data_IF_545469298880
#
_entry.id   IF_545469298880
#
_cell.length_a   1.000
_cell.length_b   1.000
_cell.length_c   1.000
_cell.angle_alpha   90.00
_cell.angle_beta   90.00
_cell.angle_gamma   90.00
#
_symmetry.space_group_name_H-M   'P 1'
#
loop_
_entity.id
_entity.type
_entity.pdbx_description
1 polymer ?
#
# COMPACT_ATOMS: atom_id res chain seq x y z
N UNK A 1 -17.87 2.73 27.54
CA UNK A 1 -17.74 2.77 26.19
C UNK A 1 -16.77 3.19 25.98
N UNK A 2 -16.19 1.61 24.57
CA UNK A 2 -15.09 1.84 23.88
C UNK A 2 -14.99 2.69 22.36
N UNK A 3 -14.99 3.93 22.79
CA UNK A 3 -15.05 4.74 21.34
C UNK A 3 -14.47 3.33 19.86
N UNK A 4 -14.75 3.47 18.95
CA UNK A 4 -14.26 3.39 17.78
C UNK A 4 -13.47 4.37 17.19
N UNK A 5 -11.95 3.90 17.74
CA UNK A 5 -11.15 5.07 17.41
C UNK A 5 -10.69 4.89 15.77
N UNK A 6 -10.89 6.26 15.27
CA UNK A 6 -10.44 6.37 13.91
C UNK A 6 -8.75 6.12 13.74
N UNK A 7 -8.65 5.30 12.92
CA UNK A 7 -6.53 5.47 12.85
C UNK A 7 -6.47 5.05 11.69
N UNK A 8 -5.41 6.18 11.74
CA UNK A 8 -5.19 6.28 9.80
C UNK A 8 -3.97 5.41 9.99
N UNK A 9 -4.26 4.27 9.25
CA UNK A 9 -3.55 3.48 8.83
C UNK A 9 -2.80 3.62 7.45
N UNK A 10 -1.51 3.31 7.13
CA UNK A 10 -1.10 3.72 6.05
C UNK A 10 -0.79 2.06 4.74
N UNK A 11 -1.22 2.37 3.93
CA UNK A 11 -0.99 1.40 2.57
C UNK A 11 -0.18 0.35 2.69
N UNK A 12 0.90 0.43 3.55
CA UNK A 12 2.11 -0.14 3.43
C UNK A 12 1.54 -1.51 4.51
N UNK A 13 0.94 -0.68 5.84
CA UNK A 13 1.01 -1.29 6.39
C UNK A 13 -0.58 -2.41 6.35
N UNK A 14 -1.54 -1.74 5.62
CA UNK A 14 -2.66 -2.49 5.10
C UNK A 14 -1.80 -3.88 4.23
N UNK A 15 -1.05 -3.99 3.76
CA UNK A 15 -0.58 -4.84 2.16
C UNK A 15 0.05 -5.73 3.69
N UNK A 16 1.04 -5.48 4.43
CA UNK A 16 2.11 -6.38 5.03
C UNK A 16 0.74 -7.24 6.15
N UNK A 17 -0.24 -6.48 6.59
CA UNK A 17 -0.99 -7.49 7.90
C UNK A 17 -2.45 -7.97 6.77
N UNK A 18 -2.43 -7.86 5.58
CA UNK A 18 -3.04 -8.95 4.48
C UNK A 18 -2.24 -9.76 4.24
N UNK A 19 -0.95 -9.83 4.10
CA UNK A 19 0.35 -10.67 3.35
C UNK A 19 0.39 -11.60 4.73
N UNK A 20 0.54 -11.30 5.90
CA UNK A 20 0.85 -12.10 7.39
C UNK A 20 -0.66 -13.28 7.70
N UNK A 21 -1.73 -12.53 7.42
CA UNK A 21 -3.00 -12.71 7.36
C UNK A 21 -3.53 -12.44 9.20
N UNK A 22 -2.93 -11.06 9.36
CA UNK A 22 -3.79 -10.37 10.39
C UNK A 22 -4.83 -9.95 9.90
N UNK A 23 -5.19 -9.28 8.79
CA UNK A 23 -5.99 -9.08 8.00
C UNK A 23 -6.75 -9.79 6.71
N UNK A 24 -8.01 -10.20 7.54
CA UNK A 24 -9.23 -11.11 6.01
C UNK A 24 -10.24 -10.88 6.20
N UNK A 25 -10.95 -11.50 5.01
CA UNK A 25 -12.73 -11.52 4.91
C UNK A 25 -13.45 -12.15 5.51
N UNK A 26 -14.57 -11.88 6.02
CA UNK A 26 -15.74 -12.56 6.49
C UNK A 26 -15.76 -13.49 5.10
N UNK A 27 -16.38 -14.79 5.39
CA UNK A 27 -16.41 -15.68 4.21
C UNK A 27 -17.76 -15.44 3.34
N UNK A 28 -19.02 -14.54 4.06
CA UNK A 28 -19.97 -14.83 3.88
C UNK A 28 -19.94 -12.81 2.62
N UNK A 29 -19.18 -11.96 2.83
CA UNK A 29 -18.63 -11.24 2.05
C UNK A 29 -18.52 -11.47 0.46
N UNK A 30 -19.54 -10.94 -0.30
CA UNK A 30 -19.14 -10.92 -2.05
C UNK A 30 -18.06 -11.20 -2.44
N UNK A 31 -18.00 -12.13 -3.46
CA UNK A 31 -16.76 -11.89 -4.47
C UNK A 31 -15.99 -10.72 -4.67
N UNK A 32 -14.81 -10.22 -5.04
CA UNK A 32 -14.16 -8.99 -6.14
C UNK A 32 -14.88 -9.36 -7.08
N UNK A 33 -15.57 -8.26 -7.34
CA UNK A 33 -15.93 -7.79 -8.75
C UNK A 33 -15.87 -6.32 -9.46
N UNK A 34 -15.19 -5.71 -8.94
CA UNK A 34 -13.84 -4.62 -9.89
C UNK A 34 -13.42 -4.74 -11.02
N UNK A 35 -13.76 -4.19 -12.12
CA UNK A 35 -12.70 -4.54 -13.01
C UNK A 35 -11.61 -3.35 -12.76
N UNK A 36 -10.89 -3.36 -13.99
CA UNK A 36 -9.60 -2.79 -13.42
C UNK A 36 -9.78 -1.15 -13.93
N UNK A 37 -10.68 -0.53 -14.29
CA UNK A 37 -11.35 1.03 -14.10
C UNK A 37 -11.40 1.36 -13.26
N UNK A 38 -12.31 0.41 -12.36
CA UNK A 38 -12.37 0.65 -10.68
C UNK A 38 -10.98 0.90 -9.72
N UNK A 39 -10.01 0.21 -10.45
CA UNK A 39 -9.03 0.30 -9.80
C UNK A 39 -8.44 1.41 -10.30
N UNK A 40 -7.91 2.05 -11.52
CA UNK A 40 -7.09 3.28 -12.05
C UNK A 40 -7.84 4.57 -11.12
N UNK A 41 -9.52 4.41 -11.29
CA UNK A 41 -10.35 5.81 -10.58
C UNK A 41 -10.38 5.58 -9.08
N UNK A 42 -9.62 4.65 -8.40
CA UNK A 42 -9.21 4.57 -7.01
C UNK A 42 -8.09 5.08 -6.95
N UNK A 43 -6.94 5.09 -7.45
CA UNK A 43 -5.71 5.20 -7.58
C UNK A 43 -5.67 6.93 -7.82
N UNK A 44 -6.37 7.28 -8.98
CA UNK A 44 -6.32 8.30 -9.06
C UNK A 44 -7.17 9.57 -8.00
N UNK A 45 -7.82 9.05 -7.37
CA UNK A 45 -8.98 9.61 -6.50
C UNK A 45 -7.55 10.01 -4.95
N UNK A 46 -6.87 8.36 -5.32
CA UNK A 46 -5.85 8.65 -4.38
C UNK A 46 -4.47 9.74 -4.43
N UNK A 47 -4.17 9.80 -5.62
CA UNK A 47 -3.15 10.95 -5.97
C UNK A 47 -3.90 12.16 -5.67
N UNK A 48 -5.26 12.07 -6.31
CA UNK A 48 -5.74 13.85 -6.09
C UNK A 48 -6.41 14.09 -4.21
N UNK A 49 -6.03 13.84 -3.58
CA UNK A 49 -6.73 13.64 -2.40
C UNK A 49 -7.86 13.52 -2.25
N UNK A 50 -8.39 12.87 -3.34
CA UNK A 50 -10.19 12.62 -3.05
C UNK A 50 -10.27 11.66 -2.13
N UNK A 51 -11.52 12.02 -1.20
CA UNK A 51 -12.02 10.96 -0.63
C UNK A 51 -12.34 9.56 -1.00
N UNK A 52 -11.94 8.71 -0.68
CA UNK A 52 -12.11 7.13 -0.94
C UNK A 52 -13.11 6.58 -0.38
N UNK A 53 -13.76 7.39 0.66
CA UNK A 53 -13.68 6.11 2.00
C UNK A 53 -13.01 5.63 2.58
N UNK A 54 -13.81 4.81 3.75
CA UNK A 54 -12.92 4.21 5.17
C UNK A 54 -12.71 2.97 4.80
N UNK A 55 -11.82 2.04 4.97
CA UNK A 55 -12.30 1.01 5.70
C UNK A 55 -12.56 0.50 7.09
N UNK A 56 -13.24 -0.34 7.11
CA UNK A 56 -14.11 -0.78 8.35
C UNK A 56 -13.61 -2.10 9.12
N UNK A 57 -12.89 -1.97 9.73
CA UNK A 57 -12.46 -3.19 10.48
C UNK A 57 -12.89 -3.97 11.64
N UNK A 58 -13.80 -5.16 11.93
CA UNK A 58 -13.71 -5.73 13.34
C UNK A 58 -12.83 -6.46 13.70
N UNK A 59 -13.14 -6.47 15.25
CA UNK A 59 -12.22 -7.55 15.90
C UNK A 59 -13.35 -8.75 16.20
N UNK A 60 -13.13 -9.81 15.68
CA UNK A 60 -13.90 -11.30 16.15
C UNK A 60 -14.07 -11.43 17.17
N UNK A 61 -14.50 -12.17 17.99
CA UNK A 61 -14.79 -12.60 19.52
C UNK A 61 -15.61 -14.12 19.58
N UNK A 62 -15.67 -14.62 18.53
CA UNK A 62 -17.13 -15.45 18.52
C UNK A 62 -15.98 -16.11 16.83
N UNK A 63 -16.32 -17.99 16.99
CA UNK A 63 -16.46 -18.68 15.61
C UNK A 63 -16.97 -18.15 14.69
N UNK A 64 -16.07 -18.11 13.17
CA UNK A 64 -15.93 -16.80 12.41
C UNK A 64 -15.02 -17.71 11.15
N UNK A 65 -16.21 -18.23 9.66
CA UNK A 65 -15.55 -18.62 8.62
C UNK A 65 -14.93 -17.32 7.68
N UNK A 66 -13.96 -17.24 7.43
CA UNK A 66 -13.02 -16.10 6.49
C UNK A 66 -12.61 -16.93 5.43
N UNK A 67 -12.18 -16.20 4.81
CA UNK A 67 -11.15 -16.28 3.43
C UNK A 67 -10.17 -14.67 3.16
N UNK A 68 -8.93 -15.15 2.34
CA UNK A 68 -8.26 -14.73 2.14
C UNK A 68 -8.60 -12.89 1.10
N UNK A 69 -7.80 -12.11 1.17
CA UNK A 69 -8.28 -11.33 -0.10
C UNK A 69 -8.07 -11.99 -1.33
N UNK A 70 -8.71 -11.60 -2.39
CA UNK A 70 -8.56 -11.74 -4.08
C UNK A 70 -6.95 -11.90 -4.62
N UNK A 71 -6.79 -13.01 -4.91
CA UNK A 71 -5.09 -13.12 -5.45
C UNK A 71 -5.07 -14.00 -7.23
N UNK A 72 -6.36 -13.66 -7.41
CA UNK A 72 -6.72 -14.61 -8.75
C UNK A 72 -6.49 -13.72 -9.64
N UNK A 73 -5.83 -13.92 -10.80
CA UNK A 73 -5.27 -13.43 -12.37
C UNK A 73 -6.69 -12.79 -12.61
N UNK A 74 -6.79 -12.05 -13.31
CA UNK A 74 -8.32 -11.18 -13.70
C UNK A 74 -8.61 -12.22 -15.02
N UNK A 75 -7.61 -12.98 -15.22
CA UNK A 75 -7.80 -13.73 -17.17
C UNK A 75 -6.99 -15.27 -17.00
N UNK A 76 -6.99 -15.98 -17.73
CA UNK A 76 -5.97 -16.66 -17.71
C UNK A 76 -5.97 -18.04 -16.93
N UNK A 77 -5.09 -19.07 -15.93
CA UNK A 77 -4.96 -20.31 -15.74
C UNK A 77 -5.11 -19.16 -14.06
N UNK A 78 -5.81 -20.24 -13.25
CA UNK A 78 -5.81 -19.78 -12.06
C UNK A 78 -7.44 -18.49 -11.60
N UNK A 79 -7.44 -17.93 -12.76
CA UNK A 79 -8.52 -16.82 -12.77
C UNK A 79 -9.74 -17.59 -11.88
N UNK A 80 -10.34 -18.49 -12.02
CA UNK A 80 -10.85 -19.34 -11.55
C UNK A 80 -11.00 -20.45 -10.09
N UNK A 81 -10.09 -20.38 -9.93
CA UNK A 81 -9.31 -21.14 -8.72
C UNK A 81 -10.71 -21.11 -6.97
N UNK A 82 -11.30 -21.77 -6.86
CA UNK A 82 -11.67 -21.30 -5.12
C UNK A 82 -10.93 -20.76 -4.56
N UNK A 83 -11.44 -19.76 -4.05
CA UNK A 83 -10.59 -19.30 -2.39
C UNK A 83 -11.03 -20.05 -1.26
N UNK A 84 -10.07 -20.89 -0.59
CA UNK A 84 -10.29 -22.10 0.59
C UNK A 84 -11.19 -20.90 1.20
N UNK A 85 -12.01 -21.14 2.21
CA UNK A 85 -12.32 -21.00 3.47
C UNK A 85 -11.45 -21.45 4.48
N UNK A 86 -11.27 -20.63 5.46
CA UNK A 86 -10.96 -21.29 6.54
C UNK A 86 -11.85 -20.82 7.40
N UNK A 87 -12.54 -21.84 8.64
CA UNK A 87 -12.93 -21.78 10.15
C UNK A 87 -12.26 -22.00 11.37
N UNK A 88 -12.56 -20.75 11.65
CA UNK A 88 -11.71 -20.79 13.16
C UNK A 88 -12.85 -20.53 14.38
N UNK A 89 -12.58 -21.51 15.12
CA UNK A 89 -12.92 -21.72 16.67
C UNK A 89 -12.87 -20.28 17.67
N UNK A 90 -14.03 -20.34 18.44
CA UNK A 90 -13.72 -18.85 19.31
C UNK A 90 -12.63 -18.88 19.93
N UNK A 91 -12.06 -19.93 20.25
CA UNK A 91 -10.28 -20.67 21.14
C UNK A 91 -9.53 -19.91 20.15
N UNK A 92 -9.34 -20.45 19.31
CA UNK A 92 -8.14 -19.78 18.01
C UNK A 92 -8.54 -18.25 17.72
N UNK A 93 -9.96 -17.31 17.69
CA UNK A 93 -10.53 -16.34 17.38
C UNK A 93 -9.41 -15.69 18.21
N UNK A 94 -9.89 -15.89 19.97
CA UNK A 94 -9.30 -15.52 21.22
C UNK A 94 -8.29 -15.13 21.08
N UNK A 95 -7.41 -16.12 20.75
CA UNK A 95 -5.93 -16.33 20.70
C UNK A 95 -5.06 -15.59 19.71
N UNK A 96 -6.02 -15.47 18.13
CA UNK A 96 -5.21 -14.37 16.83
C UNK A 96 -5.44 -13.47 17.83
N UNK A 97 -6.88 -12.21 17.91
CA UNK A 97 -6.97 -11.49 18.82
C UNK A 97 -6.50 -10.81 19.28
N UNK A 98 -5.49 -11.33 20.62
CA UNK A 98 -4.83 -11.03 21.38
C UNK A 98 -3.16 -11.11 21.05
N UNK A 99 -3.01 -11.92 19.99
CA UNK A 99 -1.34 -11.75 19.83
C UNK A 99 -1.31 -11.75 18.23
N UNK A 100 -1.71 -11.76 17.66
CA UNK A 100 -1.60 -11.49 16.05
C UNK A 100 -2.24 -9.82 15.46
N UNK A 101 -3.29 -9.24 16.29
CA UNK A 101 -4.29 -8.18 15.81
C UNK A 101 -5.07 -8.79 14.90
N UNK A 102 -5.51 -9.97 14.58
CA UNK A 102 -6.16 -10.81 13.80
C UNK A 102 -7.85 -9.18 13.42
N UNK A 103 -7.80 -8.85 12.55
CA UNK A 103 -9.15 -8.52 12.07
C UNK A 103 -9.55 -8.62 10.84
N UNK A 104 -10.90 -8.23 11.00
CA UNK A 104 -11.94 -8.88 9.46
C UNK A 104 -11.95 -7.35 9.07
N UNK A 105 -11.92 -7.22 7.46
CA UNK A 105 -12.26 -6.21 7.13
C UNK A 105 -14.17 -6.28 6.65
N UNK A 106 -14.72 -5.40 7.65
CA UNK A 106 -16.38 -5.01 7.31
C UNK A 106 -16.63 -4.40 5.99
N UNK A 107 -16.17 -3.29 5.62
CA UNK A 107 -16.06 -2.62 4.46
C UNK A 107 -15.13 -2.09 3.47
N UNK A 108 -14.99 -1.20 2.67
CA UNK A 108 -14.14 -1.26 2.08
C UNK A 108 -13.35 -2.49 1.17
N UNK A 109 -13.92 -3.90 1.59
CA UNK A 109 -13.60 -5.14 0.50
C UNK A 109 -12.69 -4.69 -0.77
N UNK A 110 -13.71 -4.58 -1.73
CA UNK A 110 -13.12 -4.21 -2.94
C UNK A 110 -12.03 -2.69 -3.28
N UNK A 111 -11.91 -1.97 -2.05
CA UNK A 111 -10.92 -1.26 -2.45
C UNK A 111 -9.86 -1.54 -1.76
N UNK A 112 -9.52 -2.29 -0.78
CA UNK A 112 -8.33 -3.20 0.01
C UNK A 112 -7.91 -4.44 -1.10
N UNK A 113 -8.78 -4.55 -1.90
CA UNK A 113 -8.77 -6.08 -2.61
C UNK A 113 -7.78 -5.11 -3.89
N UNK A 114 -8.16 -3.88 -5.06
CA UNK A 114 -7.82 -3.68 -5.71
C UNK A 114 -6.27 -2.80 -5.41
N UNK A 115 -6.31 -2.17 -4.38
CA UNK A 115 -4.37 -2.04 -3.80
C UNK A 115 -3.73 -2.76 -3.45
N UNK A 116 -4.40 -3.81 -2.91
CA UNK A 116 -3.58 -5.29 -2.44
C UNK A 116 -2.99 -5.96 -3.87
N UNK A 117 -3.75 -5.94 -5.19
CA UNK A 117 -4.08 -6.65 -6.24
C UNK A 117 -2.63 -6.00 -7.05
N UNK A 118 -2.44 -4.41 -7.18
CA UNK A 118 -2.06 -3.33 -7.87
C UNK A 118 -0.80 -3.27 -7.17
N UNK A 119 -0.28 -3.26 -6.36
CA UNK A 119 0.69 -3.15 -5.62
C UNK A 119 1.52 -4.60 -5.65
N UNK A 120 0.68 -5.74 -5.48
CA UNK A 120 1.35 -6.94 -5.39
C UNK A 120 1.66 -7.53 -7.22
N UNK A 121 0.93 -6.52 -7.88
CA UNK A 121 1.50 -6.88 -9.46
C UNK A 121 0.88 -7.86 -9.89
N UNK A 122 -0.39 -8.69 -9.23
CA UNK A 122 -1.81 -9.15 -9.93
C UNK A 122 -2.39 -8.47 -10.81
N UNK A 123 -2.86 -7.01 -10.47
CA UNK A 123 -3.21 -6.11 -11.52
C UNK A 123 -1.67 -5.34 -11.92
N UNK A 124 -2.18 -5.32 -13.15
CA UNK A 124 -0.77 -4.40 -13.98
C UNK A 124 -1.66 -2.98 -13.60
N UNK A 125 -1.17 -1.99 -12.93
CA UNK A 125 -1.05 -0.28 -13.12
C UNK A 125 -0.07 0.18 -13.20
N UNK A 126 0.03 1.07 -14.29
CA UNK A 126 0.80 2.21 -14.72
C UNK A 126 0.78 3.60 -14.26
N UNK A 127 1.49 4.16 -13.33
CA UNK A 127 1.33 5.92 -13.06
C UNK A 127 2.01 6.37 -14.30
N UNK A 128 1.02 7.31 -15.51
CA UNK A 128 1.65 7.68 -16.56
C UNK A 128 1.46 9.47 -15.98
N UNK A 129 2.94 10.13 -16.01
CA UNK A 129 3.40 10.97 -15.96
C UNK A 129 2.68 12.39 -16.90
N UNK A 130 2.79 13.10 -17.21
CA UNK A 130 2.66 14.48 -18.01
C UNK A 130 4.40 14.72 -18.67
N UNK A 131 4.37 14.80 -19.32
CA UNK A 131 5.67 15.57 -20.32
C UNK A 131 5.66 17.19 -19.68
N UNK A 132 6.69 17.55 -19.62
CA UNK A 132 7.09 19.02 -19.02
C UNK A 132 5.97 20.08 -20.29
N UNK A 133 5.89 19.98 -21.22
CA UNK A 133 5.31 20.65 -21.98
C UNK A 133 3.50 20.46 -21.72
N UNK A 134 3.34 19.29 -21.30
CA UNK A 134 1.53 19.33 -21.06
C UNK A 134 1.45 19.90 -19.73
N UNK A 135 2.07 20.02 -18.63
CA UNK A 135 2.16 20.84 -17.35
C UNK A 135 2.04 22.35 -17.31
N UNK A 136 1.04 22.73 -16.26
CA UNK A 136 0.79 24.20 -16.84
C UNK A 136 2.03 25.48 -16.15
N UNK A 137 2.48 26.45 -17.13
CA UNK A 137 3.72 27.13 -17.05
C UNK A 137 3.65 27.31 -15.44
N UNK A 138 2.73 27.87 -14.64
CA UNK A 138 3.36 27.89 -13.24
C UNK A 138 3.86 26.98 -12.30
N UNK A 139 3.39 25.67 -12.61
CA UNK A 139 4.39 24.22 -11.90
C UNK A 139 5.67 24.15 -12.85
N UNK A 140 5.68 24.30 -14.34
CA UNK A 140 7.49 24.32 -14.53
C UNK A 140 7.91 25.16 -14.35
N UNK A 141 8.12 26.03 -13.55
CA UNK A 141 8.68 26.92 -12.66
C UNK A 141 8.76 26.39 -11.57
N UNK A 142 8.93 25.17 -10.73
CA UNK A 142 9.14 24.89 -9.57
C UNK A 142 9.70 23.61 -10.04
N UNK A 143 10.87 23.76 -9.15
CA UNK A 143 11.54 22.38 -9.56
C UNK A 143 10.97 21.48 -9.08
N UNK A 144 11.48 20.28 -9.49
CA UNK A 144 11.12 18.42 -9.75
C UNK A 144 10.80 18.34 -8.43
N UNK A 145 11.54 18.25 -7.74
CA UNK A 145 10.81 17.93 -6.34
C UNK A 145 10.01 18.43 -5.19
N UNK A 146 9.26 20.17 -5.58
CA UNK A 146 8.51 20.44 -5.42
C UNK A 146 7.00 20.49 -5.73
N UNK A 147 7.27 19.83 -7.04
CA UNK A 147 5.64 19.22 -7.47
C UNK A 147 5.15 18.20 -7.13
N UNK A 148 4.23 18.65 -6.61
CA UNK A 148 3.13 17.45 -5.95
C UNK A 148 2.49 16.48 -7.05
N UNK A 149 2.32 14.76 -7.21
CA UNK A 149 2.05 14.05 -7.83
C UNK A 149 0.68 14.40 -8.57
N UNK A 150 -0.26 15.27 -8.11
CA UNK A 150 -1.58 15.63 -8.11
C UNK A 150 -1.33 16.28 -9.76
N UNK A 151 -0.58 17.44 -9.35
CA UNK A 151 -0.20 18.37 -10.39
C UNK A 151 0.49 17.71 -11.89
N UNK A 152 1.52 16.39 -11.62
CA UNK A 152 1.83 16.52 -12.63
C UNK A 152 1.49 14.96 -13.39
N UNK A 153 0.51 14.12 -12.84
CA UNK A 153 -0.34 13.04 -13.07
C UNK A 153 -1.04 13.24 -14.57
N UNK A 154 -0.64 12.25 -15.54
CA UNK A 154 -1.46 12.32 -16.72
C UNK A 154 -3.00 10.95 -16.08
N UNK A 155 -2.82 10.17 -16.03
CA UNK A 155 -3.45 9.26 -15.76
C UNK A 155 -2.99 7.68 -15.25
N UNK A 156 -4.02 6.76 -15.00
CA UNK A 156 -3.36 5.61 -14.51
C UNK A 156 -4.04 4.57 -15.89
N UNK A 157 -3.24 3.66 -15.98
CA UNK A 157 -3.40 2.71 -17.26
C UNK A 157 -3.23 1.42 -17.03
N UNK A 158 -3.52 0.36 -17.52
CA UNK A 158 -3.15 -0.95 -17.57
C UNK A 158 -1.66 -1.30 -18.61
N UNK A 159 -1.02 -0.18 -19.29
CA UNK A 159 0.08 -0.73 -19.95
C UNK A 159 0.89 0.88 -19.76
N UNK A 160 2.22 0.93 -20.15
CA UNK A 160 3.15 2.18 -20.41
C UNK A 160 2.74 3.06 -21.46
N UNK A 161 2.93 4.39 -21.32
CA UNK A 161 2.58 5.05 -22.58
C UNK A 161 4.24 5.55 -23.49
N UNK A 162 4.13 5.28 -24.62
CA UNK A 162 5.73 5.09 -25.92
C UNK A 162 6.26 6.72 -25.59
N UNK A 163 5.65 7.53 -25.06
CA UNK A 163 6.16 9.19 -25.06
C UNK A 163 6.27 9.79 -23.95
N UNK A 164 5.18 9.35 -23.09
CA UNK A 164 5.67 9.75 -21.45
C UNK A 164 6.45 9.02 -20.17
N UNK A 165 6.53 9.37 -19.44
CA UNK A 165 7.18 8.79 -18.37
C UNK A 165 6.13 8.01 -17.20
N UNK A 166 6.20 6.41 -17.56
CA UNK A 166 5.66 5.14 -17.17
C UNK A 166 6.39 4.23 -15.86
N UNK A 167 5.21 4.43 -14.73
CA UNK A 167 5.73 3.99 -13.49
C UNK A 167 4.85 2.75 -12.99
N UNK A 168 5.50 1.33 -13.05
CA UNK A 168 4.88 0.40 -12.49
C UNK A 168 4.56 0.36 -10.90
N UNK A 169 2.80 0.39 -10.71
CA UNK A 169 3.14 0.88 -9.24
C UNK A 169 3.24 -0.64 -8.38
N UNK A 170 3.81 -1.98 -8.57
CA UNK A 170 4.37 -3.22 -8.47
C UNK A 170 5.67 -2.65 -8.29
N UNK A 171 6.47 -2.67 -9.09
CA UNK A 171 7.73 -2.11 -9.05
C UNK A 171 8.17 -1.17 -7.65
N UNK A 172 7.16 0.25 -8.02
CA UNK A 172 7.82 1.45 -7.35
C UNK A 172 7.48 0.71 -5.96
N UNK A 173 6.65 0.05 -5.43
CA UNK A 173 6.14 -0.27 -4.32
C UNK A 173 6.96 -1.45 -3.63
N UNK A 174 7.53 -1.95 -4.71
CA UNK A 174 8.62 -3.33 -4.38
C UNK A 174 10.16 -2.10 -3.78
N UNK A 175 10.41 -1.22 -4.76
CA UNK A 175 11.47 -0.27 -4.17
C UNK A 175 11.66 0.52 -3.11
N UNK A 176 10.40 0.83 -2.84
CA UNK A 176 9.70 1.76 -1.38
C UNK A 176 10.01 0.55 0.12
N UNK A 177 9.56 -0.57 -0.20
CA UNK A 177 9.87 -1.27 1.02
C UNK A 177 11.42 -1.96 0.76
N UNK A 178 11.86 -2.03 0.12
CA UNK A 178 13.16 -2.90 0.09
C UNK A 178 14.02 -1.29 0.47
N UNK A 179 13.76 -0.24 -0.10
CA UNK A 179 14.41 1.32 0.84
C UNK A 179 14.35 1.04 2.40
N UNK A 180 13.03 0.73 2.88
CA UNK A 180 12.79 1.12 4.17
C UNK A 180 13.33 0.10 4.63
N UNK A 181 13.28 -1.03 4.40
CA UNK A 181 14.55 -2.19 4.84
C UNK A 181 15.69 -2.27 5.00
N UNK A 182 16.31 -1.74 4.04
CA UNK A 182 17.78 -1.38 4.14
C UNK A 182 17.90 0.07 5.18
N UNK A 183 16.69 0.70 5.53
CA UNK A 183 17.18 1.87 6.34
C UNK A 183 17.15 0.92 7.89
N UNK A 184 16.14 0.32 7.59
CA UNK A 184 15.35 0.12 9.00
C UNK A 184 17.00 -1.14 10.02
N UNK A 185 17.66 -1.56 8.62
CA UNK A 185 18.44 -2.71 8.98
C UNK A 185 20.04 -1.33 9.64
N UNK A 186 20.40 -0.65 8.48
CA UNK A 186 21.29 0.44 8.84
C UNK A 186 20.60 1.24 10.33
N UNK A 187 19.36 1.27 10.89
CA UNK A 187 19.51 1.80 12.40
C UNK A 187 19.76 0.86 13.31
N UNK A 188 19.20 -0.61 13.10
CA UNK A 188 19.26 -1.93 13.96
C UNK A 188 21.02 -2.08 14.29
N UNK A 189 21.80 -1.80 12.82
CA UNK A 189 23.05 -2.36 13.12
C UNK A 189 23.79 -0.89 13.72
N UNK A 190 23.37 0.02 13.38
CA UNK A 190 24.03 1.26 13.64
C UNK A 190 24.16 1.06 15.14
N UNK A 191 22.78 0.69 15.55
CA UNK A 191 22.68 0.96 17.25
C UNK A 191 23.72 -0.45 18.16
N UNK A 192 24.57 -1.18 17.26
CA UNK A 192 25.15 -1.70 18.14
C UNK A 192 26.31 -1.82 17.83
N UNK A 193 27.33 -0.75 17.62
CA UNK A 193 28.57 -0.60 16.75
C UNK A 193 28.84 0.91 17.66
N UNK A 194 28.28 0.89 18.83
CA UNK A 194 28.74 2.25 19.78
C UNK A 194 29.67 1.69 20.76
N UNK A 195 30.73 0.36 20.48
CA UNK A 195 31.09 -0.74 21.30
C UNK A 195 32.21 -1.26 20.72
N UNK A 196 33.15 -0.06 19.40
CA UNK A 196 34.72 -0.52 18.77
C UNK A 196 34.59 0.61 17.94
N UNK A 197 36.20 0.93 18.52
CA UNK A 197 36.76 1.94 17.83
C UNK A 197 37.36 1.16 16.66
N UNK A 198 37.11 2.36 15.34
CA UNK A 198 37.64 2.02 13.96
C UNK A 198 37.30 3.66 13.53
N UNK A 199 38.37 4.06 13.40
CA UNK A 199 38.48 5.15 12.75
C UNK A 199 38.23 5.47 11.13
N UNK A 200 37.45 6.15 10.62
CA UNK A 200 36.78 6.38 9.40
C UNK A 200 36.44 8.25 9.19
N UNK A 201 37.35 8.26 8.40
CA UNK A 201 37.81 10.01 8.13
C UNK A 201 36.52 10.83 7.95
N UNK A 202 36.03 11.56 8.47
CA UNK A 202 34.84 12.74 8.27
C UNK A 202 35.02 13.80 7.13
N UNK A 203 34.71 13.48 6.33
CA UNK A 203 34.32 14.95 5.01
C UNK A 203 33.18 15.50 5.76
N UNK A 204 33.66 16.63 6.31
CA UNK A 204 32.68 17.74 6.88
C UNK A 204 32.87 18.88 5.92
N UNK A 205 30.76 18.74 5.67
CA UNK A 205 30.65 19.48 4.96
C UNK A 205 30.06 20.65 5.53
N UNK A 206 30.45 21.73 5.93
CA UNK A 206 30.17 23.21 6.71
C UNK A 206 28.51 23.61 6.02
N UNK A 207 27.47 23.35 6.84
CA UNK A 207 26.35 24.05 6.77
C UNK A 207 26.21 25.55 7.66
N UNK A 208 26.42 26.05 6.88
CA UNK A 208 26.28 27.47 7.48
C UNK A 208 24.85 28.20 7.78
N UNK A 209 24.37 28.20 9.20
CA UNK A 209 23.12 28.45 9.68
C UNK A 209 23.46 30.30 9.19
N UNK A 210 22.35 30.56 8.96
CA UNK A 210 21.80 32.29 8.80
C UNK A 210 20.31 32.07 9.18
N UNK A 211 19.77 32.56 10.44
CA UNK A 211 19.03 32.76 10.74
C UNK A 211 17.98 33.74 9.51
N UNK A 212 16.80 33.25 9.03
CA UNK A 212 15.29 34.24 8.60
C UNK A 212 14.18 33.27 8.56
#
# INVERSE_FOLDING_TARGET
MNGQQQQTESIKNLIRNIEIGSIVLPEFQRDFVWDITKTYELFDSLVRGIFIGSIIYGKPSFEITVREIDKRPRKGPGSRTPIPPINYSQEEIENKTQIENFRLILDGQQRATSIYRALKGIDTVWLIIKNEDEVEEEIQEKEFRNRSLEEVIFEFSGHPDDNRLSINLADAYSMAINSDLFEEDIRKNGKSESGRSGQVYGLAVAGADGDL
#
